data_IF_308153236777
#
_entry.id   IF_308153236777
#
_cell.length_a   1.000
_cell.length_b   1.000
_cell.length_c   1.000
_cell.angle_alpha   90.00
_cell.angle_beta   90.00
_cell.angle_gamma   90.00
#
_symmetry.space_group_name_H-M   'P 1'
#
loop_
_entity.id
_entity.type
_entity.pdbx_description
1 polymer ?
#
# COMPACT_ATOMS: atom_id res chain seq x y z
N UNK A 1 -8.07 17.88 9.88
CA UNK A 1 -6.32 17.89 9.29
C UNK A 1 -5.89 16.66 8.34
N UNK A 2 -5.13 17.20 7.39
CA UNK A 2 -5.04 16.25 6.52
C UNK A 2 -3.29 15.73 7.27
N UNK A 3 -3.35 14.19 8.07
CA UNK A 3 -2.52 13.86 8.55
C UNK A 3 -1.51 13.27 7.56
N UNK A 4 -1.98 13.08 6.26
CA UNK A 4 -1.14 12.57 4.92
C UNK A 4 0.05 13.58 5.13
N UNK A 5 -0.21 14.70 5.42
CA UNK A 5 1.24 15.58 5.19
C UNK A 5 2.17 15.47 6.31
N UNK A 6 1.84 14.53 7.22
CA UNK A 6 2.64 14.09 8.59
C UNK A 6 3.62 13.04 8.22
N UNK A 7 2.91 12.19 7.10
CA UNK A 7 3.78 10.55 7.56
C UNK A 7 4.74 10.58 6.80
N UNK A 8 6.24 10.15 7.68
CA UNK A 8 7.71 10.45 7.54
C UNK A 8 8.16 9.18 7.67
N UNK A 9 8.42 8.07 6.29
CA UNK A 9 9.26 6.85 6.54
C UNK A 9 10.03 6.80 7.12
N UNK A 10 10.47 5.87 7.78
CA UNK A 10 11.87 5.66 8.38
C UNK A 10 12.97 5.04 7.32
N UNK A 11 12.08 4.37 6.57
CA UNK A 11 12.70 3.72 5.26
C UNK A 11 11.91 3.56 4.07
N UNK A 12 12.25 3.62 2.79
CA UNK A 12 11.83 3.33 1.40
C UNK A 12 11.93 1.96 1.00
N UNK A 13 11.18 1.04 0.44
CA UNK A 13 11.44 -0.14 -0.01
C UNK A 13 11.25 -0.11 -1.30
N UNK A 14 11.75 0.08 -2.38
CA UNK A 14 11.57 0.29 -3.74
C UNK A 14 11.72 -1.16 -4.29
N UNK A 15 10.82 -1.39 -5.11
CA UNK A 15 10.80 -3.13 -5.61
C UNK A 15 11.60 -2.59 -6.84
N UNK A 16 12.51 -3.51 -7.30
CA UNK A 16 13.46 -3.53 -8.38
C UNK A 16 12.52 -3.79 -10.16
N UNK A 17 11.74 -3.89 -9.95
CA UNK A 17 11.02 -4.06 -11.32
C UNK A 17 10.80 -2.60 -11.62
N UNK A 18 10.35 -1.71 -10.57
CA UNK A 18 9.81 -0.50 -10.64
C UNK A 18 10.55 0.72 -10.72
N UNK A 19 12.39 0.38 -10.18
CA UNK A 19 12.62 1.23 -9.55
C UNK A 19 13.62 2.58 -10.74
N UNK A 20 13.32 2.28 -12.19
CA UNK A 20 13.63 3.14 -13.53
C UNK A 20 12.24 4.17 -13.82
N UNK A 21 11.38 4.02 -12.79
CA UNK A 21 10.15 4.49 -13.12
C UNK A 21 10.46 6.25 -12.87
N UNK A 22 9.81 7.21 -13.44
CA UNK A 22 10.09 8.09 -13.20
C UNK A 22 8.95 8.60 -12.08
N UNK A 23 7.52 7.90 -12.00
CA UNK A 23 6.71 8.40 -10.69
C UNK A 23 7.07 7.68 -9.54
N UNK A 24 7.97 6.45 -9.53
CA UNK A 24 9.06 5.94 -8.74
C UNK A 24 9.61 6.99 -7.76
N UNK A 25 10.69 7.36 -8.37
CA UNK A 25 11.63 8.32 -8.60
C UNK A 25 10.96 9.91 -7.64
N UNK A 26 10.15 9.86 -8.52
CA UNK A 26 9.51 11.14 -7.85
C UNK A 26 8.59 11.33 -6.81
N UNK A 27 8.04 10.32 -6.27
CA UNK A 27 7.37 9.63 -5.03
C UNK A 27 8.38 9.79 -4.16
N UNK A 28 9.51 9.09 -4.31
CA UNK A 28 10.94 8.84 -3.36
C UNK A 28 11.73 10.38 -3.14
N UNK A 29 11.74 11.27 -4.26
CA UNK A 29 12.34 12.75 -3.80
C UNK A 29 11.26 13.84 -3.15
N UNK A 30 10.17 13.29 -2.74
CA UNK A 30 8.58 13.56 -1.81
C UNK A 30 8.93 13.64 -0.29
N UNK A 31 9.79 12.69 -0.51
CA UNK A 31 10.41 12.04 0.70
C UNK A 31 11.73 12.29 1.45
N UNK A 32 12.54 13.02 0.97
CA UNK A 32 14.06 12.95 1.14
C UNK A 32 14.01 13.84 2.49
N UNK A 33 15.13 13.73 3.54
CA UNK A 33 16.28 12.28 3.18
C UNK A 33 15.91 11.38 4.01
N UNK A 34 15.40 10.27 3.51
CA UNK A 34 15.28 9.07 4.11
C UNK A 34 15.83 7.68 3.21
N UNK A 35 16.17 6.86 4.07
CA UNK A 35 16.81 5.55 3.25
C UNK A 35 15.87 4.86 2.05
N UNK A 36 16.57 4.59 0.84
CA UNK A 36 16.25 3.74 0.05
C UNK A 36 17.09 2.46 0.06
N UNK A 37 15.83 1.35 0.00
CA UNK A 37 16.82 -0.36 -0.14
C UNK A 37 15.41 -0.83 -1.52
N UNK A 38 16.17 -1.26 -2.22
CA UNK A 38 16.03 -1.86 -3.19
C UNK A 38 15.77 -3.39 -2.98
N UNK A 39 14.87 -3.99 -3.16
CA UNK A 39 14.64 -5.48 -2.94
C UNK A 39 13.84 -5.85 -4.25
N UNK A 40 13.58 -7.42 -3.89
CA UNK A 40 13.21 -8.23 -4.86
C UNK A 40 12.51 -8.61 -4.89
N UNK A 41 11.91 -8.94 -3.62
CA UNK A 41 10.87 -9.78 -3.48
C UNK A 41 9.53 -8.29 -2.57
N UNK A 42 8.17 -7.78 -3.39
CA UNK A 42 7.20 -7.01 -2.26
C UNK A 42 6.94 -8.03 -1.32
N UNK A 43 7.26 -8.72 -0.60
CA UNK A 43 7.00 -9.72 0.56
C UNK A 43 7.57 -9.19 1.60
N UNK A 44 7.33 -8.01 2.98
CA UNK A 44 8.49 -8.39 3.76
C UNK A 44 7.44 -8.80 4.75
N UNK A 45 8.51 -9.78 5.54
CA UNK A 45 7.86 -10.83 6.49
C UNK A 45 9.24 -10.04 7.77
N UNK A 46 8.43 -9.46 9.03
CA UNK A 46 8.97 -9.34 9.93
C UNK A 46 8.99 -10.47 11.10
N UNK A 47 9.98 -11.18 11.16
CA UNK A 47 9.86 -12.02 12.08
C UNK A 47 10.93 -12.15 12.73
N UNK A 48 10.20 -12.63 14.03
CA UNK A 48 10.18 -12.45 16.01
C UNK A 48 9.69 -11.01 16.51
N UNK A 49 8.93 -10.43 15.91
CA UNK A 49 7.92 -9.47 16.20
C UNK A 49 7.09 -9.76 16.95
N UNK A 50 6.35 -9.25 18.08
CA UNK A 50 4.72 -9.54 18.24
C UNK A 50 3.75 -8.49 17.40
N UNK A 51 2.70 -8.79 17.25
CA UNK A 51 1.89 -8.44 16.12
C UNK A 51 1.94 -6.88 16.23
N UNK A 52 1.39 -6.30 17.68
CA UNK A 52 1.53 -5.11 17.78
C UNK A 52 2.69 -4.23 17.55
N UNK A 53 3.99 -5.01 17.63
CA UNK A 53 5.13 -4.54 17.17
C UNK A 53 5.42 -4.46 15.40
N UNK A 54 4.79 -5.46 15.11
CA UNK A 54 4.83 -5.91 13.51
C UNK A 54 3.84 -4.40 13.03
N UNK A 55 2.74 -3.95 13.07
CA UNK A 55 1.66 -3.44 13.18
C UNK A 55 2.59 -1.62 13.16
N UNK A 56 3.49 -1.76 14.46
CA UNK A 56 3.95 -0.21 14.74
C UNK A 56 4.98 -0.49 13.97
N UNK A 57 5.93 -1.05 13.56
CA UNK A 57 7.06 -1.13 12.51
C UNK A 57 6.87 -0.74 11.18
N UNK A 58 5.54 -1.73 10.47
CA UNK A 58 4.95 -1.32 9.50
C UNK A 58 4.57 0.21 9.15
N UNK A 59 4.08 0.40 9.59
CA UNK A 59 3.37 2.22 9.35
C UNK A 59 4.92 2.91 9.42
N UNK A 60 6.02 2.56 9.39
CA UNK A 60 6.91 3.30 9.77
C UNK A 60 7.97 2.94 8.25
N UNK A 61 7.03 2.09 7.80
CA UNK A 61 7.40 1.54 6.65
C UNK A 61 6.84 2.30 4.75
N UNK A 62 7.53 2.54 3.48
CA UNK A 62 7.24 3.23 2.70
C UNK A 62 7.56 1.61 1.82
N UNK A 63 6.45 1.00 1.01
CA UNK A 63 7.10 0.16 -0.20
C UNK A 63 6.37 0.62 -1.03
N UNK A 64 7.42 0.94 -2.21
CA UNK A 64 7.23 1.57 -3.47
C UNK A 64 7.33 -0.26 -4.41
N UNK A 65 6.23 -0.40 -5.10
CA UNK A 65 5.53 -1.53 -6.18
C UNK A 65 5.13 -1.79 -6.77
N UNK A 66 4.38 -2.71 -7.92
CA UNK A 66 3.23 -2.73 -8.11
C UNK A 66 2.43 -3.84 -8.24
N UNK A 67 1.46 -4.05 -8.97
CA UNK A 67 0.19 -4.84 -8.80
C UNK A 67 -0.66 -5.12 -9.76
N UNK A 68 -1.14 -6.42 -9.98
CA UNK A 68 -2.18 -6.67 -10.66
C UNK A 68 -3.14 -6.11 -10.38
N UNK A 69 -4.01 -5.70 -11.45
CA UNK A 69 -5.56 -5.58 -10.90
C UNK A 69 -5.93 -6.37 -9.94
N UNK A 70 -6.70 -6.25 -8.92
CA UNK A 70 -7.00 -7.35 -8.28
C UNK A 70 -8.61 -7.29 -7.93
N UNK A 71 -9.87 -8.37 -8.29
CA UNK A 71 -11.16 -8.32 -8.29
C UNK A 71 -11.80 -8.49 -9.62
N UNK A 72 -12.32 -9.45 -10.27
CA UNK A 72 -13.93 -9.60 -11.06
C UNK A 72 -14.81 -8.34 -10.76
N UNK A 73 -15.51 -8.49 -11.85
CA UNK A 73 -16.51 -7.53 -12.06
C UNK A 73 -17.29 -8.08 -10.36
N UNK A 74 -17.66 -6.22 -9.90
CA UNK A 74 -18.75 -5.97 -8.88
C UNK A 74 -19.74 -5.20 -9.39
N UNK A 75 -20.86 -5.91 -9.17
CA UNK A 75 -22.00 -6.02 -9.58
C UNK A 75 -22.64 -4.87 -8.88
N UNK A 76 -21.87 -4.34 -7.69
CA UNK A 76 -22.77 -3.67 -6.96
C UNK A 76 -23.52 -3.65 -5.72
N UNK A 77 -24.12 -5.45 -5.86
CA UNK A 77 -25.12 -5.71 -5.10
C UNK A 77 -24.69 -6.85 -3.64
N UNK A 78 -24.21 -5.66 -2.48
CA UNK A 78 -24.04 -6.69 -0.99
C UNK A 78 -25.28 -6.83 -0.23
N UNK A 79 -25.79 -8.35 -1.09
CA UNK A 79 -27.51 -8.50 -0.05
C UNK A 79 -28.62 -7.01 -0.71
N UNK A 80 -29.44 -7.75 0.03
CA UNK A 80 -30.79 -7.18 0.14
C UNK A 80 -30.28 -5.51 0.24
N UNK A 81 -29.75 -5.03 1.63
CA UNK A 81 -29.82 -3.89 2.19
C UNK A 81 -28.55 -2.71 1.52
N UNK A 82 -27.80 -3.32 0.38
CA UNK A 82 -26.63 -2.38 0.54
C UNK A 82 -26.06 -2.36 -1.10
N UNK A 83 -26.41 -1.49 -1.73
CA UNK A 83 -25.93 -0.96 -2.78
C UNK A 83 -24.82 -0.13 -3.16
N UNK A 84 -23.58 -0.78 -4.07
CA UNK A 84 -22.35 0.06 -4.08
C UNK A 84 -22.71 0.39 -5.70
N UNK A 85 -21.69 1.48 -5.97
CA UNK A 85 -21.67 1.70 -7.57
C UNK A 85 -20.69 0.24 -8.39
N UNK A 86 -21.07 -0.31 -9.31
CA UNK A 86 -20.62 -1.45 -9.79
C UNK A 86 -19.45 -0.91 -10.21
N UNK A 87 -18.29 -1.90 -10.23
CA UNK A 87 -16.86 -1.61 -11.10
C UNK A 87 -16.27 -2.57 -11.33
N UNK A 88 -15.58 -2.80 -12.80
CA UNK A 88 -15.40 -3.53 -13.77
C UNK A 88 -13.96 -4.58 -13.48
N UNK A 89 -12.95 -3.60 -12.80
CA UNK A 89 -11.90 -3.82 -11.81
C UNK A 89 -11.29 -2.93 -11.02
N UNK A 90 -11.15 -3.84 -9.77
CA UNK A 90 -9.58 -2.49 -8.96
C UNK A 90 -9.00 -2.69 -9.01
N UNK A 91 -7.48 -1.88 -8.86
CA UNK A 91 -6.94 -1.33 -9.33
C UNK A 91 -6.09 -0.62 -8.24
N UNK A 92 -5.20 -1.60 -7.39
CA UNK A 92 -4.38 -1.08 -6.30
C UNK A 92 -3.75 -0.07 -6.34
N UNK A 93 -3.99 0.93 -6.19
CA UNK A 93 -3.17 2.31 -6.09
C UNK A 93 -2.10 2.44 -4.99
N UNK A 94 -2.50 2.17 -3.81
CA UNK A 94 -2.30 1.86 -2.46
C UNK A 94 -2.97 0.65 -1.63
N UNK A 95 -2.02 0.68 -0.52
CA UNK A 95 -2.19 -0.44 0.34
C UNK A 95 -1.46 0.30 1.44
N UNK A 96 -2.23 -0.47 2.86
CA UNK A 96 -2.27 0.23 4.29
C UNK A 96 -2.41 1.93 4.68
N UNK A 97 -2.12 2.08 5.75
CA UNK A 97 -2.37 3.63 6.14
C UNK A 97 -1.48 4.03 7.31
N UNK A 98 -1.35 5.16 7.52
CA UNK A 98 -0.02 5.86 8.73
C UNK A 98 -1.09 5.80 10.01
N UNK A 99 -2.02 5.97 9.88
CA UNK A 99 -2.63 5.47 10.95
C UNK A 99 -3.08 4.95 11.88
N UNK A 100 -3.07 4.79 13.11
CA UNK A 100 -3.38 3.90 14.37
C UNK A 100 -4.73 3.80 15.16
N UNK A 101 -5.46 4.01 14.24
CA UNK A 101 -7.16 3.74 14.67
C UNK A 101 -7.44 2.23 15.69
N UNK A 102 -7.99 2.52 16.59
CA UNK A 102 -8.13 1.56 17.00
C UNK A 102 -9.36 0.24 16.99
N UNK A 103 -10.03 0.85 15.78
CA UNK A 103 -11.41 0.35 15.27
C UNK A 103 -10.55 -0.27 13.83
N UNK A 104 -9.26 -0.23 13.49
CA UNK A 104 -9.00 -0.14 12.28
C UNK A 104 -9.03 -1.79 11.17
N UNK A 105 -9.95 -2.04 10.91
CA UNK A 105 -10.20 -3.23 10.10
C UNK A 105 -9.18 -3.68 9.39
N UNK A 106 -8.09 -3.11 8.74
CA UNK A 106 -7.09 -3.28 8.00
C UNK A 106 -5.91 -4.00 8.58
N UNK A 107 -5.98 -4.00 10.02
CA UNK A 107 -5.25 -4.17 10.63
C UNK A 107 -5.24 -5.48 11.27
N UNK A 108 -6.71 -5.75 11.01
CA UNK A 108 -7.13 -7.71 11.10
C UNK A 108 -6.93 -8.72 9.82
N UNK A 109 -6.84 -7.42 8.27
CA UNK A 109 -6.93 -8.00 6.98
C UNK A 109 -5.48 -8.44 6.48
N UNK A 110 -4.59 -7.37 7.26
CA UNK A 110 -3.47 -7.21 6.72
C UNK A 110 -2.43 -8.38 7.67
N UNK A 111 -3.01 -8.62 8.89
CA UNK A 111 -2.19 -9.70 9.93
C UNK A 111 -0.57 -10.34 9.60
N UNK A 112 -0.83 -11.06 8.38
CA UNK A 112 -0.02 -11.93 7.80
C UNK A 112 0.95 -11.53 6.95
N UNK A 113 1.01 -10.29 6.53
CA UNK A 113 1.51 -9.64 5.38
C UNK A 113 2.36 -8.56 5.68
N UNK A 114 2.46 -8.20 6.78
CA UNK A 114 2.50 -6.51 7.27
C UNK A 114 1.59 -5.82 6.82
N UNK A 115 1.02 -4.74 7.52
CA UNK A 115 0.23 -3.17 6.88
C UNK A 115 1.24 -2.40 6.72
N UNK A 116 2.31 -2.41 5.83
CA UNK A 116 3.24 -1.64 5.59
C UNK A 116 2.17 -1.02 4.46
N UNK A 117 2.61 0.59 4.29
CA UNK A 117 2.29 1.71 3.58
C UNK A 117 2.82 1.14 2.22
N UNK A 118 2.11 0.60 1.26
CA UNK A 118 2.96 0.48 -0.12
C UNK A 118 1.68 1.52 -1.32
N UNK A 119 2.66 1.95 -1.92
CA UNK A 119 2.22 2.97 -3.34
C UNK A 119 2.34 1.84 -4.43
N UNK A 120 1.69 1.27 -5.84
CA UNK A 120 1.79 0.83 -6.29
C UNK A 120 1.79 1.65 -7.79
N UNK A 121 3.31 1.78 -8.83
CA UNK A 121 2.81 2.09 -10.13
C UNK A 121 2.30 1.30 -10.81
N UNK A 122 0.56 1.74 -10.89
CA UNK A 122 0.08 0.89 -11.94
C UNK A 122 -0.80 1.72 -12.94
N UNK A 123 -0.39 3.04 -12.58
CA UNK A 123 -1.25 4.20 -13.78
C UNK A 123 -1.01 4.05 -15.18
N UNK A 124 -0.73 3.03 -15.42
CA UNK A 124 -0.72 2.17 -16.55
C UNK A 124 -2.27 1.42 -16.98
N UNK A 125 -2.70 0.75 -15.93
CA UNK A 125 -3.47 -0.14 -16.00
C UNK A 125 -4.79 0.56 -15.34
N UNK A 126 -5.17 2.41 -15.10
CA UNK A 126 -5.75 2.92 -14.90
C UNK A 126 -6.56 4.10 -15.75
N UNK A 127 -5.81 3.80 -17.04
CA UNK A 127 -6.48 4.42 -18.20
C UNK A 127 -7.58 3.38 -19.14
N UNK A 128 -8.60 3.15 -18.93
CA UNK A 128 -9.32 2.42 -20.34
C UNK A 128 -9.05 2.95 -21.62
N UNK A 129 -7.79 2.58 -21.83
CA UNK A 129 -7.66 1.67 -23.41
C UNK A 129 -7.86 0.74 -24.25
#
# INVERSE_FOLDING_TARGET
MDSAKNFKPEIIYLWEKVSDSFEAQRIINSFQPVEVKIIKTQKLLYFNLSMAQSLAQSKKVLMIGAASSFVNHFDGNIGDNMKCLPYYKLIPVSNGCPYNCIYCYLAYVYRKYGAFIKININYSKCSNR
#
